data_IF_957450812566
#
_entry.id   IF_957450812566
#
_cell.length_a   1.000
_cell.length_b   1.000
_cell.length_c   1.000
_cell.angle_alpha   90.00
_cell.angle_beta   90.00
_cell.angle_gamma   90.00
#
_symmetry.space_group_name_H-M   'P 1'
#
loop_
_entity.id
_entity.type
_entity.pdbx_description
1 polymer ?
#
# COMPACT_ATOMS: atom_id res chain seq x y z
N UNK A 1 8.03 16.94 1.50
CA UNK A 1 8.64 15.73 0.24
C UNK A 1 8.17 14.64 1.05
N UNK A 2 7.74 13.47 0.24
CA UNK A 2 7.44 12.30 0.43
C UNK A 2 8.55 11.17 0.67
N UNK A 3 8.84 10.40 1.43
CA UNK A 3 9.99 9.44 1.95
C UNK A 3 9.92 8.31 1.95
N UNK A 4 11.01 7.69 1.41
CA UNK A 4 10.32 6.16 1.17
C UNK A 4 11.10 5.36 2.04
N UNK A 5 10.36 4.73 2.97
CA UNK A 5 11.51 4.03 4.11
C UNK A 5 11.84 2.60 3.85
N UNK A 6 12.77 2.26 3.40
CA UNK A 6 12.65 0.71 2.92
C UNK A 6 13.19 -0.10 4.30
N UNK A 7 13.31 -0.97 4.26
CA UNK A 7 13.60 -2.36 5.80
C UNK A 7 13.82 -3.34 4.67
N UNK A 8 14.94 -3.58 4.51
CA UNK A 8 15.33 -4.61 3.60
C UNK A 8 15.45 -6.28 5.07
N UNK A 9 15.23 -7.55 4.40
CA UNK A 9 15.34 -8.50 5.16
C UNK A 9 17.20 -8.78 5.44
N UNK A 10 17.23 -8.56 6.80
CA UNK A 10 18.85 -8.27 7.54
C UNK A 10 19.22 -10.07 7.20
N UNK A 11 18.40 -10.87 7.19
CA UNK A 11 18.48 -12.56 6.78
C UNK A 11 19.12 -12.75 5.54
N UNK A 12 18.51 -12.01 4.37
CA UNK A 12 19.21 -11.80 3.09
C UNK A 12 19.73 -10.28 2.61
N UNK A 13 20.76 -10.50 2.83
CA UNK A 13 21.67 -8.49 2.74
C UNK A 13 21.96 -8.54 1.47
N UNK A 14 21.29 -7.54 0.40
CA UNK A 14 21.82 -7.66 -1.10
C UNK A 14 20.82 -8.22 -1.69
N UNK A 15 19.51 -8.65 -1.25
CA UNK A 15 18.55 -8.72 -2.37
C UNK A 15 17.86 -7.45 -2.99
N UNK A 16 17.72 -7.29 -4.43
CA UNK A 16 17.35 -5.85 -4.83
C UNK A 16 15.88 -5.64 -4.87
N UNK A 17 15.74 -4.62 -4.44
CA UNK A 17 14.49 -3.79 -3.97
C UNK A 17 14.02 -3.15 -5.28
N UNK A 18 13.46 -3.93 -6.66
CA UNK A 18 12.53 -3.21 -7.45
C UNK A 18 11.65 -2.55 -7.17
N UNK A 19 10.73 -3.34 -6.47
CA UNK A 19 9.76 -2.36 -6.28
C UNK A 19 10.21 -0.59 -5.91
N UNK A 20 11.23 -0.76 -4.77
CA UNK A 20 11.18 0.84 -4.46
C UNK A 20 12.17 1.75 -5.34
N UNK A 21 12.94 1.31 -7.06
CA UNK A 21 13.32 1.59 -8.03
C UNK A 21 12.09 2.09 -8.75
N UNK A 22 11.24 1.12 -8.63
CA UNK A 22 9.68 1.97 -9.61
C UNK A 22 8.78 2.89 -8.96
N UNK A 23 8.83 2.91 -7.74
CA UNK A 23 8.81 3.98 -6.56
C UNK A 23 9.14 4.82 -6.69
N UNK A 24 10.18 5.03 -6.69
CA UNK A 24 11.06 6.42 -6.90
C UNK A 24 10.82 7.22 -8.34
N UNK A 25 11.25 6.18 -9.63
CA UNK A 25 10.49 6.82 -11.04
C UNK A 25 9.20 7.36 -10.71
N UNK A 26 8.26 6.45 -10.15
CA UNK A 26 6.83 7.52 -10.12
C UNK A 26 6.81 8.67 -9.56
N UNK A 27 7.54 8.99 -8.10
CA UNK A 27 7.68 10.16 -7.39
C UNK A 27 8.45 11.07 -8.38
N UNK A 28 9.31 10.73 -9.31
CA UNK A 28 9.77 11.54 -10.21
C UNK A 28 9.24 11.92 -10.96
N UNK A 29 8.60 11.67 -11.84
CA UNK A 29 7.68 11.97 -12.57
C UNK A 29 6.04 12.54 -12.33
N UNK A 30 6.22 12.87 -10.30
CA UNK A 30 5.06 14.04 -9.59
C UNK A 30 3.56 13.66 -9.55
N UNK A 31 3.77 12.42 -10.80
CA UNK A 31 1.98 12.18 -10.85
C UNK A 31 1.87 11.18 -9.12
N UNK A 32 2.51 10.03 -8.91
CA UNK A 32 1.96 9.35 -7.74
C UNK A 32 2.64 10.38 -6.46
N UNK A 33 3.10 11.59 -6.75
CA UNK A 33 3.21 12.76 -5.17
C UNK A 33 1.75 13.55 -5.01
N UNK A 34 0.82 13.86 -6.23
CA UNK A 34 -0.05 15.00 -6.40
C UNK A 34 -1.22 13.57 -5.72
N UNK A 35 -1.29 12.45 -6.01
CA UNK A 35 -1.73 11.45 -5.55
C UNK A 35 -2.03 11.33 -3.95
N UNK A 36 -1.07 11.11 -3.72
CA UNK A 36 -0.32 10.32 -2.54
C UNK A 36 -0.88 12.10 -0.94
N UNK A 37 -0.10 13.07 -1.79
CA UNK A 37 -0.91 14.07 -1.18
C UNK A 37 -2.79 14.12 -0.87
N UNK A 38 -3.40 14.10 -2.12
CA UNK A 38 -4.63 14.81 -2.11
C UNK A 38 -5.43 13.93 -1.17
N UNK A 39 -5.06 12.08 -1.70
CA UNK A 39 -5.65 10.81 -0.35
C UNK A 39 -5.83 11.53 1.23
N UNK A 40 -4.36 12.13 1.34
CA UNK A 40 -3.87 12.37 2.94
C UNK A 40 -4.89 13.48 3.30
N UNK A 41 -4.91 14.32 2.25
CA UNK A 41 -5.46 16.14 2.83
C UNK A 41 -7.02 15.67 3.12
N UNK A 42 -7.76 15.16 2.21
CA UNK A 42 -9.35 14.51 2.11
C UNK A 42 -9.30 13.05 2.52
N UNK A 43 -8.81 12.90 3.35
CA UNK A 43 -9.36 10.76 3.54
C UNK A 43 -10.61 10.74 3.37
N UNK A 44 -11.30 9.53 2.79
CA UNK A 44 -12.78 9.46 2.21
C UNK A 44 -13.34 8.72 3.63
N UNK A 45 -14.39 9.64 3.83
CA UNK A 45 -14.89 9.49 5.45
C UNK A 45 -15.78 8.67 5.71
N UNK A 46 -16.08 7.45 6.62
CA UNK A 46 -17.59 6.77 6.33
C UNK A 46 -17.63 5.32 5.85
N UNK A 47 -16.39 4.57 5.58
CA UNK A 47 -16.47 3.25 5.58
C UNK A 47 -15.11 2.67 6.11
N UNK A 48 -15.38 1.28 6.98
CA UNK A 48 -14.70 1.01 7.96
C UNK A 48 -13.35 0.33 7.23
N UNK A 49 -13.16 0.47 5.83
CA UNK A 49 -11.87 0.81 4.74
C UNK A 49 -11.03 1.67 4.60
N UNK A 50 -11.69 2.80 5.32
CA UNK A 50 -11.85 4.28 4.28
C UNK A 50 -10.38 4.76 3.52
N UNK A 51 -8.98 4.68 4.54
CA UNK A 51 -8.21 5.38 4.22
C UNK A 51 -7.01 4.25 3.13
N UNK A 52 -6.58 3.05 3.71
CA UNK A 52 -5.68 2.40 3.56
C UNK A 52 -6.39 1.51 2.28
N UNK A 53 -7.18 0.89 2.09
CA UNK A 53 -8.17 0.45 1.03
C UNK A 53 -7.49 1.62 -0.32
N UNK A 54 -8.42 3.12 -0.42
CA UNK A 54 -8.44 4.01 -1.25
C UNK A 54 -6.63 4.51 -1.77
N UNK A 55 -5.94 4.61 -0.71
CA UNK A 55 -4.70 4.20 -1.01
C UNK A 55 -3.88 3.72 -1.86
N UNK A 56 -4.32 2.04 -1.65
CA UNK A 56 -3.54 1.04 -1.73
C UNK A 56 -4.33 0.75 -3.65
N UNK A 57 -5.53 1.19 -3.78
CA UNK A 57 -6.21 0.98 -4.75
C UNK A 57 -5.85 1.94 -6.27
N UNK A 58 -5.46 3.40 -5.53
CA UNK A 58 -5.64 4.48 -6.45
C UNK A 58 -3.82 4.30 -6.95
N UNK A 59 -2.84 3.94 -5.81
CA UNK A 59 -1.57 3.45 -6.38
C UNK A 59 -1.29 2.41 -7.50
N UNK A 60 -2.45 1.43 -7.01
CA UNK A 60 -2.46 0.68 -8.04
C UNK A 60 -2.65 1.41 -9.33
N UNK A 61 -3.78 2.47 -9.40
CA UNK A 61 -4.12 2.89 -10.54
C UNK A 61 -3.11 3.71 -11.25
N UNK A 62 -2.50 4.50 -10.18
CA UNK A 62 -0.61 5.37 -11.25
C UNK A 62 -0.02 4.12 -11.86
N UNK A 63 0.09 3.22 -11.03
CA UNK A 63 0.73 2.37 -11.98
C UNK A 63 0.45 1.75 -12.58
N UNK A 64 -0.84 1.35 -13.36
CA UNK A 64 -1.87 0.69 -14.54
C UNK A 64 -1.23 2.12 -15.63
N UNK A 65 -1.42 3.40 -14.86
CA UNK A 65 -1.78 4.52 -16.00
C UNK A 65 -0.20 4.81 -16.34
N UNK A 66 0.76 4.24 -15.52
CA UNK A 66 2.21 4.34 -15.92
C UNK A 66 2.58 3.25 -16.98
N UNK A 67 2.04 2.19 -17.03
CA UNK A 67 2.32 0.84 -17.65
C UNK A 67 3.61 0.45 -16.62
N UNK A 68 3.49 0.02 -15.81
CA UNK A 68 4.00 -0.35 -14.75
C UNK A 68 3.97 -1.43 -13.52
N UNK A 69 2.84 -1.97 -14.11
CA UNK A 69 1.58 -2.40 -13.12
C UNK A 69 2.35 -4.29 -12.98
N UNK A 70 2.87 -4.80 -14.09
CA UNK A 70 2.93 -5.99 -14.10
C UNK A 70 3.90 -6.56 -12.98
N UNK A 71 3.25 -7.52 -12.36
CA UNK A 71 3.63 -8.47 -11.53
C UNK A 71 3.06 -7.48 -10.00
N UNK A 72 3.07 -6.62 -10.08
CA UNK A 72 2.11 -5.62 -8.52
C UNK A 72 0.81 -6.71 -8.44
N UNK A 73 0.58 -6.40 -7.16
CA UNK A 73 -0.67 -7.06 -6.57
C UNK A 73 -1.07 -6.23 -5.80
N UNK A 74 -2.21 -5.62 -5.73
CA UNK A 74 -3.47 -5.12 -4.47
C UNK A 74 -3.77 -6.21 -3.44
N UNK A 75 -2.90 -6.05 -1.95
CA UNK A 75 -3.62 -7.01 -1.62
C UNK A 75 -4.82 -6.47 -0.40
N UNK A 76 -5.12 -7.32 0.24
CA UNK A 76 -6.40 -6.63 1.22
C UNK A 76 -6.27 -8.19 2.49
N UNK A 77 -6.33 -7.63 3.60
CA UNK A 77 -6.51 -8.65 4.49
C UNK A 77 -6.73 -8.05 6.08
N UNK A 78 -6.69 -9.56 7.12
CA UNK A 78 -6.81 -8.39 8.50
C UNK A 78 -5.89 -8.30 8.90
N UNK A 79 -5.35 -7.47 9.83
CA UNK A 79 -4.03 -6.80 10.66
C UNK A 79 -4.71 -7.46 12.12
N UNK A 80 -4.12 -7.10 13.26
CA UNK A 80 -4.17 -7.34 14.61
C UNK A 80 -3.37 -6.36 14.90
N UNK A 81 -3.99 -5.08 16.06
CA UNK A 81 -2.94 -4.23 16.55
C UNK A 81 -2.49 -4.96 17.43
N UNK A 82 -2.71 -5.66 18.35
CA UNK A 82 -1.93 -6.61 19.48
C UNK A 82 -2.44 -7.95 18.76
N UNK A 83 -1.89 -8.53 20.03
CA UNK A 83 -1.73 -10.65 20.04
C UNK A 83 -3.23 -11.18 20.53
N UNK A 84 -3.87 -10.07 21.17
CA UNK A 84 -5.43 -10.25 22.09
C UNK A 84 -6.35 -9.14 21.63
N UNK A 85 -5.95 -9.02 20.35
CA UNK A 85 -6.91 -7.86 20.20
C UNK A 85 -8.65 -8.77 19.08
N UNK A 86 -9.71 -8.45 19.80
CA UNK A 86 -10.57 -8.99 19.22
C UNK A 86 -11.10 -8.21 18.25
N UNK A 87 -10.66 -7.66 17.40
CA UNK A 87 -11.29 -6.61 16.28
C UNK A 87 -10.29 -6.37 15.60
N UNK A 88 -10.37 -7.15 14.37
CA UNK A 88 -10.12 -7.35 13.41
C UNK A 88 -10.11 -6.19 12.28
N UNK A 89 -8.93 -5.47 11.91
CA UNK A 89 -8.81 -4.42 11.20
C UNK A 89 -9.13 -5.05 9.42
N UNK A 90 -9.84 -4.59 8.87
CA UNK A 90 -9.26 -4.45 7.67
C UNK A 90 -8.16 -3.65 7.00
N UNK A 91 -6.80 -4.41 5.85
CA UNK A 91 -6.11 -3.36 5.75
C UNK A 91 -5.79 -4.02 4.45
N UNK A 92 -5.17 -2.91 3.52
CA UNK A 92 -4.85 -2.89 2.08
C UNK A 92 -3.47 -2.40 1.99
N UNK A 93 -2.87 -2.78 0.89
CA UNK A 93 -1.31 -2.76 0.59
C UNK A 93 -0.97 -3.49 -0.70
N UNK A 94 -0.08 -2.87 -1.28
CA UNK A 94 0.69 -3.25 -2.53
C UNK A 94 1.71 -4.19 -2.35
N UNK A 95 1.98 -5.32 -3.25
CA UNK A 95 2.90 -6.48 -3.01
C UNK A 95 3.74 -6.34 -4.70
N UNK A 96 5.08 -6.59 -4.72
CA UNK A 96 5.48 -6.84 -5.68
C UNK A 96 6.88 -7.29 -5.69
N UNK A 97 7.17 -8.60 -6.64
CA UNK A 97 8.46 -9.56 -6.06
C UNK A 97 9.09 -9.72 -4.53
N UNK A 98 7.91 -10.47 -4.12
CA UNK A 98 7.75 -10.39 -2.68
C UNK A 98 8.28 -8.84 -1.44
N UNK A 99 8.33 -7.86 -2.26
CA UNK A 99 8.25 -6.80 -1.65
C UNK A 99 7.10 -5.85 -1.22
N UNK A 100 6.54 -5.71 0.14
CA UNK A 100 4.98 -4.74 0.41
C UNK A 100 5.56 -3.67 0.53
N UNK A 101 4.26 -2.79 -0.13
CA UNK A 101 4.64 -1.57 -0.16
C UNK A 101 3.62 -0.65 0.02
N UNK A 102 3.38 0.06 1.47
CA UNK A 102 2.03 0.44 2.42
C UNK A 102 2.46 1.92 2.28
N UNK A 103 1.82 2.77 1.70
CA UNK A 103 1.69 4.33 1.72
C UNK A 103 0.45 4.80 2.37
N UNK A 104 -0.09 3.83 3.07
CA UNK A 104 -1.51 4.40 4.12
C UNK A 104 -0.36 5.31 5.36
N UNK A 105 -0.99 5.98 6.55
CA UNK A 105 -0.79 6.48 7.67
C UNK A 105 -0.13 5.46 8.61
N UNK A 106 0.85 4.56 8.49
CA UNK A 106 1.17 3.28 9.56
C UNK A 106 1.90 4.11 10.80
N UNK A 107 1.51 5.81 10.88
CA UNK A 107 2.16 6.18 12.16
C UNK A 107 1.56 5.89 13.42
N UNK A 108 0.39 5.02 13.33
CA UNK A 108 -0.38 4.35 14.67
C UNK A 108 0.28 2.67 14.62
N UNK A 109 0.99 2.16 14.09
CA UNK A 109 1.52 1.12 14.54
C UNK A 109 2.38 1.14 15.10
N UNK A 110 2.20 0.22 15.97
CA UNK A 110 3.54 0.49 17.31
C UNK A 110 4.63 0.84 16.65
N UNK A 111 5.42 -0.32 15.97
CA UNK A 111 6.92 -0.78 15.25
C UNK A 111 7.12 0.56 14.39
N UNK A 112 6.10 1.23 14.20
CA UNK A 112 6.92 2.27 12.93
C UNK A 112 6.37 3.90 13.82
N UNK A 113 7.03 4.22 13.91
CA UNK A 113 7.22 5.62 14.45
C UNK A 113 7.88 6.53 13.64
N UNK A 114 7.40 6.78 12.72
CA UNK A 114 7.59 7.10 11.49
C UNK A 114 6.88 8.56 11.21
N UNK A 115 8.09 9.41 11.61
CA UNK A 115 6.92 11.23 11.53
C UNK A 115 6.68 11.88 9.54
N UNK A 116 5.70 11.93 9.51
CA UNK A 116 5.40 12.26 8.24
C UNK A 116 4.92 11.25 7.15
N UNK A 117 4.94 11.57 5.97
CA UNK A 117 4.56 11.50 4.48
C UNK A 117 5.36 10.50 4.03
N UNK A 118 5.23 9.20 4.49
CA UNK A 118 5.98 8.13 3.91
C UNK A 118 5.15 7.16 3.16
N UNK A 119 5.99 6.59 2.05
CA UNK A 119 5.85 4.92 1.74
C UNK A 119 6.64 4.02 2.23
N UNK A 120 6.43 3.02 2.84
CA UNK A 120 6.80 2.07 3.32
C UNK A 120 6.82 0.83 2.75
N UNK A 121 8.24 0.47 2.44
CA UNK A 121 8.59 -0.89 1.52
C UNK A 121 9.81 -1.58 2.24
N UNK A 122 8.91 -2.70 2.56
CA UNK A 122 9.72 -3.81 3.43
C UNK A 122 9.40 -5.31 2.79
N UNK A 123 10.10 -6.01 3.20
CA UNK A 123 10.03 -7.46 3.08
C UNK A 123 8.61 -8.09 3.07
N UNK A 124 7.97 -8.66 2.18
CA UNK A 124 6.59 -9.08 2.99
C UNK A 124 6.24 -9.93 3.59
N UNK A 125 7.35 -10.77 4.22
CA UNK A 125 7.51 -11.75 5.08
C UNK A 125 7.35 -10.91 6.28
N UNK A 126 8.35 -9.72 6.54
CA UNK A 126 8.63 -9.11 7.85
C UNK A 126 7.36 -8.21 7.76
N UNK A 127 6.90 -7.57 6.87
CA UNK A 127 5.48 -6.44 7.09
C UNK A 127 4.10 -7.46 7.41
N UNK A 128 4.42 -9.09 7.16
CA UNK A 128 3.19 -9.51 7.98
C UNK A 128 3.31 -9.83 9.63
N UNK A 129 4.61 -9.76 9.78
CA UNK A 129 5.10 -10.27 10.98
C UNK A 129 4.84 -8.81 12.01
N UNK A 130 5.34 -7.79 11.41
CA UNK A 130 5.32 -6.71 11.94
C UNK A 130 3.58 -5.79 12.38
N UNK A 131 3.15 -6.14 11.11
CA UNK A 131 1.52 -5.44 11.16
C UNK A 131 0.53 -6.75 11.58
N UNK A 132 0.92 -7.76 12.12
CA UNK A 132 0.05 -8.97 12.26
C UNK A 132 -1.16 -9.66 11.69
N UNK A 133 -0.51 -9.56 10.31
CA UNK A 133 -1.34 -9.87 9.54
C UNK A 133 -2.01 -11.27 9.56
N UNK A 134 -3.18 -11.54 10.25
CA UNK A 134 -3.62 -12.27 10.50
C UNK A 134 -4.34 -13.21 9.44
N UNK A 135 -4.74 -13.07 8.41
CA UNK A 135 -5.35 -13.14 7.46
C UNK A 135 -5.24 -12.51 5.51
N UNK A 136 -4.66 -12.85 4.59
CA UNK A 136 -4.92 -12.44 3.91
C UNK A 136 -6.23 -12.81 2.84
N UNK A 137 -7.48 -11.61 2.58
CA UNK A 137 -8.60 -12.10 2.29
C UNK A 137 -8.34 -12.53 0.98
N UNK A 138 -7.71 -11.19 0.19
CA UNK A 138 -8.09 -11.06 -1.52
C UNK A 138 -6.68 -10.63 -2.15
N UNK A 139 -5.61 -10.95 -3.29
CA UNK A 139 -4.91 -10.50 -3.94
C UNK A 139 -5.55 -9.89 -5.40
N UNK A 140 -5.10 -8.95 -6.10
CA UNK A 140 -5.93 -8.58 -7.35
C UNK A 140 -4.73 -8.24 -8.02
N UNK A 141 -4.45 -8.37 -9.01
CA UNK A 141 -3.35 -8.44 -10.79
C UNK A 141 -4.24 -6.77 -11.04
N UNK A 142 -3.49 -6.50 -12.08
CA UNK A 142 -4.12 -4.89 -12.29
C UNK A 142 -5.48 -4.75 -13.35
N UNK A 143 -5.35 -5.56 -14.01
CA UNK A 143 -6.96 -6.74 -14.81
C UNK A 143 -8.02 -6.74 -13.38
N UNK A 144 -7.49 -7.42 -12.30
CA UNK A 144 -8.89 -7.99 -11.58
C UNK A 144 -9.02 -6.52 -10.81
N UNK A 145 -8.17 -5.53 -10.71
CA UNK A 145 -8.26 -4.08 -10.02
C UNK A 145 -9.11 -3.17 -10.56
N UNK A 146 -8.67 -2.92 -12.54
CA UNK A 146 -9.65 -2.37 -12.98
C UNK A 146 -11.11 -2.82 -12.97
N UNK A 147 -11.63 -3.93 -13.13
CA UNK A 147 -12.32 -4.71 -12.98
C UNK A 147 -13.14 -4.39 -11.96
N UNK A 148 -12.37 -4.09 -10.54
CA UNK A 148 -13.04 -4.35 -9.33
C UNK A 148 -13.23 -1.96 -9.43
N UNK A 149 -12.74 -1.76 -9.77
CA UNK A 149 -12.87 0.12 -10.06
C UNK A 149 -13.83 0.49 -10.69
N UNK A 150 -14.29 0.07 -12.10
CA UNK A 150 -15.00 0.04 -12.67
C UNK A 150 -16.58 -0.96 -12.32
N UNK A 151 -16.70 -1.69 -11.67
CA UNK A 151 -18.13 -2.30 -10.96
C UNK A 151 -18.24 -1.06 -8.97
N UNK A 152 -17.44 -0.98 -8.84
CA UNK A 152 -17.61 -0.41 -7.40
C UNK A 152 -16.77 1.37 -7.30
N UNK A 153 -16.50 1.55 -7.84
CA UNK A 153 -16.49 2.78 -7.74
C UNK A 153 -16.22 4.25 -9.68
N UNK A 154 -17.12 3.97 -9.70
CA UNK A 154 -17.89 5.39 -10.65
C UNK A 154 -17.22 6.47 -10.45
N UNK A 155 -17.43 6.59 -8.54
CA UNK A 155 -16.97 7.75 -8.19
C UNK A 155 -15.31 8.14 -8.44
N UNK A 156 -14.62 7.23 -7.56
CA UNK A 156 -13.39 7.90 -7.61
C UNK A 156 -12.31 8.17 -8.59
N UNK A 157 -13.08 8.27 -9.86
CA UNK A 157 -12.10 8.33 -10.89
C UNK A 157 -12.43 9.77 -11.48
N UNK A 158 -14.09 10.19 -11.09
CA UNK A 158 -14.27 11.54 -11.40
C UNK A 158 -14.24 12.80 -11.24
N UNK A 159 -13.23 13.09 -10.29
CA UNK A 159 -12.50 13.91 -9.67
C UNK A 159 -11.32 14.47 -10.09
#
# INVERSE_FOLDING_TARGET
>A
MIKIYHCPDTTQPGRPCKAKDIIKKMLDTGKLTKTLKAMQEKPISGKDQGNCHVVAVTFMSELIAADMFRGWKWSQGYISLTKNDPIKRLHSWLEYDGWTVDASDISKAPDFQSKGKTILVMDTGLYYTALQIVKVLRQRDAEQTMEWISTFSPTILME
#
